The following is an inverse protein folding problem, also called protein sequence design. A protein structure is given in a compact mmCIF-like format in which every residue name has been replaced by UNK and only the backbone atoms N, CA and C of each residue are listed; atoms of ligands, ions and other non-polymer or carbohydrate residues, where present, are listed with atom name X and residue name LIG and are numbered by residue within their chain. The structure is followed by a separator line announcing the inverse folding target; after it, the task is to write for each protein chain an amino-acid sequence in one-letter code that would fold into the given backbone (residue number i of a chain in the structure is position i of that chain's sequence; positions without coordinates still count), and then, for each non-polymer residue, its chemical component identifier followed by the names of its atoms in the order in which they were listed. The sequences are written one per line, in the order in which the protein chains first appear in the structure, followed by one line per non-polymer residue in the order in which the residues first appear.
data_IF_997241849758
#
_entry.id   IF_997241849758
#
_cell.length_a   1.000
_cell.length_b   1.000
_cell.length_c   1.000
_cell.angle_alpha   90.00
_cell.angle_beta   90.00
_cell.angle_gamma   90.00
#
_symmetry.space_group_name_H-M   'P 1'
#
loop_
_entity.id
_entity.type
_entity.pdbx_description
1 polymer ?
#
# COMPACT_ATOMS: atom_id res chain seq x y z
N UNK A 1 8.90 -8.78 -24.18
CA UNK A 1 9.95 -7.38 -24.76
C UNK A 1 10.91 -6.81 -23.71
N UNK A 2 11.86 -6.56 -24.06
CA UNK A 2 13.02 -5.75 -22.51
C UNK A 2 13.45 -4.44 -22.73
N UNK A 3 12.55 -3.31 -21.95
CA UNK A 3 13.13 -1.93 -21.62
C UNK A 3 13.39 -1.51 -20.87
N UNK A 4 15.01 -0.78 -20.98
CA UNK A 4 15.83 0.05 -19.38
C UNK A 4 15.76 -1.80 -18.37
N UNK A 5 16.08 -2.71 -18.61
CA UNK A 5 15.99 -3.75 -17.96
C UNK A 5 14.93 -4.23 -17.14
N UNK A 6 13.81 -4.07 -17.71
CA UNK A 6 12.24 -4.49 -17.28
C UNK A 6 11.70 -5.36 -18.40
N UNK A 7 11.38 -6.17 -18.28
CA UNK A 7 10.47 -7.52 -19.18
C UNK A 7 9.11 -7.06 -19.12
N UNK A 8 8.42 -6.78 -20.24
CA UNK A 8 6.84 -6.34 -21.07
C UNK A 8 6.39 -8.03 -21.84
N UNK A 9 5.14 -7.54 -21.47
CA UNK A 9 4.36 -8.09 -22.06
C UNK A 9 3.29 -7.25 -23.01
N UNK A 10 2.53 -7.92 -24.46
CA UNK A 10 1.19 -7.48 -24.38
C UNK A 10 0.05 -8.07 -23.80
N UNK A 11 -1.08 -7.15 -23.47
CA UNK A 11 -2.35 -7.54 -23.40
C UNK A 11 -3.35 -6.75 -23.73
N UNK A 12 -4.06 -7.52 -24.44
CA UNK A 12 -5.23 -6.81 -25.03
C UNK A 12 -4.57 -5.45 -25.71
N UNK A 13 -3.79 -5.28 -26.63
CA UNK A 13 -3.25 -3.73 -26.99
C UNK A 13 -2.73 -2.77 -26.20
N UNK A 14 -2.19 -3.31 -24.79
CA UNK A 14 -1.10 -2.47 -23.69
C UNK A 14 -0.37 -3.37 -23.81
N UNK A 15 0.54 -2.49 -23.42
CA UNK A 15 2.18 -3.10 -23.14
C UNK A 15 2.13 -3.32 -21.17
N UNK A 16 2.09 -3.83 -20.75
CA UNK A 16 2.67 -4.00 -19.33
C UNK A 16 3.81 -4.98 -19.03
N UNK A 17 3.70 -4.48 -17.80
CA UNK A 17 5.45 -4.99 -17.36
C UNK A 17 4.90 -6.54 -16.88
N UNK A 18 5.93 -7.42 -16.62
CA UNK A 18 5.40 -8.95 -16.33
C UNK A 18 5.07 -9.20 -14.97
N UNK A 19 5.39 -8.44 -14.34
CA UNK A 19 5.66 -8.38 -12.87
C UNK A 19 4.01 -7.73 -12.46
N UNK A 20 3.56 -7.09 -13.39
CA UNK A 20 1.76 -6.29 -12.85
C UNK A 20 1.41 -7.77 -12.89
N UNK A 21 1.42 -8.75 -13.72
CA UNK A 21 0.49 -10.55 -13.53
C UNK A 21 0.49 -10.69 -12.18
N UNK A 22 1.39 -10.42 -11.36
CA UNK A 22 1.54 -10.83 -10.06
C UNK A 22 1.36 -10.19 -8.79
N UNK A 23 0.35 -8.92 -9.32
CA UNK A 23 0.46 -7.80 -8.15
C UNK A 23 1.61 -6.82 -7.98
N UNK A 24 2.55 -7.08 -8.39
CA UNK A 24 3.30 -6.19 -8.40
C UNK A 24 3.50 -4.96 -9.16
N UNK A 25 3.62 -3.83 -8.56
CA UNK A 25 3.87 -2.28 -8.69
C UNK A 25 4.49 -1.87 -9.77
N UNK A 26 4.39 -1.33 -10.77
CA UNK A 26 5.70 -0.92 -11.67
C UNK A 26 6.42 0.07 -11.08
N UNK A 27 6.26 0.29 -9.98
CA UNK A 27 7.43 1.45 -9.12
C UNK A 27 7.90 0.49 -7.80
N UNK A 28 7.64 -0.86 -7.78
CA UNK A 28 8.18 -1.95 -6.85
C UNK A 28 9.69 -1.96 -7.09
N UNK A 29 10.36 -2.27 -5.94
CA UNK A 29 12.10 -2.69 -5.73
C UNK A 29 11.78 -3.71 -5.19
N UNK A 30 12.83 -4.56 -6.24
CA UNK A 30 13.58 -6.09 -5.75
C UNK A 30 13.57 -6.01 -4.15
N UNK A 31 13.21 -7.54 -3.41
CA UNK A 31 13.83 -7.60 -1.87
C UNK A 31 13.21 -6.68 -1.43
N UNK A 32 12.55 -5.43 -1.46
CA UNK A 32 12.09 -4.55 -0.45
C UNK A 32 10.37 -4.58 -0.60
N UNK A 33 9.51 -4.77 -2.25
CA UNK A 33 8.35 -4.67 -2.37
C UNK A 33 7.89 -6.00 -2.88
N UNK A 34 8.97 -7.05 -3.24
CA UNK A 34 8.51 -8.49 -3.90
C UNK A 34 10.15 -9.21 -3.89
N UNK A 35 10.15 -10.26 -3.79
CA UNK A 35 11.42 -11.00 -4.02
C UNK A 35 10.91 -12.48 -4.40
N UNK A 36 11.91 -13.02 -5.07
CA UNK A 36 11.98 -14.44 -5.76
C UNK A 36 12.21 -15.85 -4.67
N UNK A 37 11.39 -16.59 -4.62
CA UNK A 37 11.62 -17.59 -3.69
C UNK A 37 12.90 -18.45 -3.69
N UNK A 38 13.25 -18.71 -4.73
CA UNK A 38 14.48 -19.53 -5.71
C UNK A 38 15.33 -18.47 -5.33
N UNK A 39 15.30 -17.49 -5.27
CA UNK A 39 16.58 -16.04 -5.95
C UNK A 39 17.04 -15.71 -6.63
N UNK A 40 16.29 -16.62 -8.23
CA UNK A 40 16.42 -16.24 -9.15
C UNK A 40 15.64 -15.42 -9.83
N UNK A 41 16.41 -14.40 -10.52
CA UNK A 41 15.16 -13.04 -10.84
C UNK A 41 15.02 -13.14 -12.20
N UNK A 42 15.37 -14.44 -12.87
CA UNK A 42 14.63 -14.82 -14.31
C UNK A 42 13.74 -16.05 -14.05
N UNK A 43 13.30 -16.22 -13.19
CA UNK A 43 12.16 -17.09 -13.03
C UNK A 43 10.75 -16.49 -12.45
N UNK A 44 9.89 -16.32 -13.42
CA UNK A 44 8.81 -15.97 -13.28
C UNK A 44 7.47 -16.89 -12.98
N UNK A 45 8.22 -18.15 -12.23
CA UNK A 45 6.92 -19.29 -11.94
C UNK A 45 5.99 -18.31 -10.96
N UNK A 46 4.77 -18.53 -11.50
CA UNK A 46 3.82 -18.07 -10.05
C UNK A 46 4.08 -18.16 -8.53
N UNK A 47 4.52 -19.39 -8.54
CA UNK A 47 4.76 -20.20 -7.08
C UNK A 47 6.61 -19.20 -6.56
N UNK A 48 6.57 -18.76 -7.85
CA UNK A 48 8.36 -18.16 -7.52
C UNK A 48 7.82 -16.55 -6.47
N UNK A 49 7.04 -15.74 -7.18
CA UNK A 49 7.25 -14.37 -6.78
C UNK A 49 6.45 -14.13 -5.41
N UNK A 50 7.19 -13.48 -4.42
CA UNK A 50 6.60 -13.34 -3.51
C UNK A 50 6.23 -11.86 -3.67
N UNK A 51 5.16 -11.38 -2.99
CA UNK A 51 5.11 -9.83 -2.98
C UNK A 51 5.00 -9.22 -1.44
N UNK A 52 5.89 -8.71 -0.92
CA UNK A 52 5.82 -8.26 0.33
C UNK A 52 5.11 -7.50 0.89
N UNK A 53 5.01 -5.97 -0.09
CA UNK A 53 3.95 -5.26 0.14
C UNK A 53 2.68 -4.88 -0.96
N UNK A 54 1.85 -5.34 -0.66
CA UNK A 54 0.67 -5.58 -1.32
C UNK A 54 0.02 -4.61 -1.53
N UNK A 55 -0.41 -3.84 0.03
CA UNK A 55 -0.77 -2.74 -0.10
C UNK A 55 -0.28 -0.95 0.06
N UNK A 56 -1.25 0.03 -0.80
CA UNK A 56 -0.25 1.02 -1.10
C UNK A 56 -0.36 1.84 0.03
N UNK A 57 0.69 2.06 0.30
CA UNK A 57 1.29 3.19 1.48
C UNK A 57 1.77 1.69 2.79
N UNK A 58 1.35 1.09 2.61
CA UNK A 58 1.56 -0.08 3.56
C UNK A 58 3.29 -0.50 3.05
N UNK A 59 4.33 -0.63 4.76
CA UNK A 59 5.38 -0.87 4.19
C UNK A 59 5.72 -2.21 5.53
N UNK A 60 5.95 -3.31 5.04
CA UNK A 60 6.51 -4.31 5.73
C UNK A 60 7.83 -3.79 6.70
N UNK A 61 8.13 -4.36 7.50
CA UNK A 61 9.02 -3.64 8.92
C UNK A 61 9.45 -5.16 10.01
N UNK A 62 10.52 -5.25 9.85
CA UNK A 62 10.78 -6.27 11.60
C UNK A 62 11.40 -5.23 12.14
N UNK A 63 10.61 -5.50 13.75
CA UNK A 63 10.95 -5.01 14.82
C UNK A 63 11.04 -5.75 15.71
N UNK A 64 12.59 -6.35 16.13
CA UNK A 64 12.71 -6.94 17.77
C UNK A 64 12.00 -8.35 16.66
N UNK A 65 12.47 -8.84 15.69
CA UNK A 65 12.09 -10.26 15.27
C UNK A 65 10.39 -10.65 15.12
N UNK A 66 9.88 -9.21 14.91
CA UNK A 66 8.47 -9.25 14.86
C UNK A 66 8.07 -8.43 13.94
N UNK A 67 7.31 -9.31 12.88
CA UNK A 67 6.33 -9.02 11.65
C UNK A 67 5.67 -7.37 12.11
N UNK A 68 6.07 -6.12 11.45
CA UNK A 68 4.95 -5.34 11.98
C UNK A 68 4.66 -4.25 10.70
N UNK A 69 3.37 -3.61 10.40
CA UNK A 69 3.57 -3.15 8.47
C UNK A 69 3.16 -1.59 9.50
N UNK A 70 3.89 -0.80 8.64
CA UNK A 70 3.95 0.73 8.66
C UNK A 70 2.99 1.17 7.61
N UNK A 71 1.80 2.20 7.91
CA UNK A 71 0.77 2.38 7.31
C UNK A 71 1.37 4.22 6.62
N UNK A 72 1.55 4.91 5.32
CA UNK A 72 1.97 5.86 5.29
C UNK A 72 0.73 6.59 4.32
N UNK A 73 0.13 8.33 4.38
CA UNK A 73 -0.12 8.95 3.05
C UNK A 73 1.16 9.97 2.89
N UNK A 74 0.64 9.67 0.97
CA UNK A 74 1.82 10.60 0.55
C UNK A 74 0.82 11.96 0.34
N UNK A 75 0.55 13.22 0.97
CA UNK A 75 0.31 14.25 0.76
C UNK A 75 1.04 15.15 0.02
N UNK A 76 1.46 16.01 0.76
CA UNK A 76 2.31 17.11 0.27
C UNK A 76 3.97 16.87 1.03
N UNK A 77 4.42 15.39 1.28
CA UNK A 77 5.27 14.84 1.77
C UNK A 77 4.50 13.40 2.76
N UNK A 78 5.45 12.41 2.89
CA UNK A 78 4.92 11.28 3.80
C UNK A 78 4.11 11.54 5.19
N UNK A 79 3.08 10.83 5.45
CA UNK A 79 2.41 11.07 6.78
C UNK A 79 2.96 9.56 7.31
N UNK A 80 2.90 9.62 8.74
CA UNK A 80 2.60 7.85 9.12
C UNK A 80 1.41 8.05 10.00
N UNK A 81 1.10 7.07 9.63
CA UNK A 81 -0.82 6.96 9.38
C UNK A 81 -0.98 6.07 10.65
N UNK A 82 0.74 4.91 11.14
CA UNK A 82 0.51 4.42 12.61
C UNK A 82 0.99 2.86 12.03
N UNK A 83 1.89 2.02 12.68
CA UNK A 83 2.43 0.66 13.05
C UNK A 83 1.88 -0.64 13.35
N UNK A 84 0.85 -1.19 12.63
CA UNK A 84 0.28 -2.44 12.84
C UNK A 84 0.54 -3.83 12.85
N UNK A 85 -0.20 -5.21 13.63
CA UNK A 85 0.24 -6.00 13.07
C UNK A 85 0.30 -6.92 12.01
N UNK A 86 -1.01 -6.53 11.60
CA UNK A 86 -1.22 -7.09 10.19
C UNK A 86 -1.31 -6.49 8.86
N UNK A 87 -0.98 -6.82 7.72
CA UNK A 87 -1.07 -5.87 6.74
C UNK A 87 -2.13 -5.43 6.48
N UNK A 88 -3.43 -6.17 6.35
CA UNK A 88 -4.87 -6.01 6.60
C UNK A 88 -4.79 -4.71 6.96
N UNK A 89 -4.70 -4.80 8.60
CA UNK A 89 -4.98 -3.62 9.10
C UNK A 89 -4.19 -2.39 8.51
N UNK A 90 -3.25 -2.36 8.10
CA UNK A 90 -2.14 -1.21 7.75
C UNK A 90 -3.09 -0.90 6.22
N UNK A 91 -3.77 -1.62 5.58
CA UNK A 91 -4.22 -1.39 4.60
C UNK A 91 -5.68 -0.60 4.68
N UNK A 92 -6.25 -1.47 5.63
CA UNK A 92 -7.68 -0.24 5.75
C UNK A 92 -7.47 1.12 6.96
N UNK A 93 -6.03 0.91 7.91
CA UNK A 93 -5.81 2.35 7.96
C UNK A 93 -5.58 3.83 7.25
N UNK A 94 -5.03 3.28 5.81
CA UNK A 94 -4.58 3.75 4.66
C UNK A 94 -5.75 4.25 4.31
N UNK A 95 -7.08 3.47 4.18
CA UNK A 95 -8.35 4.04 3.39
C UNK A 95 -8.84 4.78 4.48
N UNK A 96 -8.95 4.56 5.35
CA UNK A 96 -9.28 5.31 6.31
C UNK A 96 -8.66 6.83 6.48
N UNK A 97 -6.93 6.80 5.91
CA UNK A 97 -6.43 8.18 6.41
C UNK A 97 -6.99 8.85 4.89
N UNK A 98 -6.83 8.09 3.46
CA UNK A 98 -7.77 9.13 3.09
C UNK A 98 -9.16 9.27 2.70
N UNK A 99 -10.04 8.57 3.29
CA UNK A 99 -11.09 9.31 3.56
C UNK A 99 -10.95 10.80 4.91
N UNK A 100 -10.54 10.43 5.49
CA UNK A 100 -10.21 11.71 6.45
C UNK A 100 -9.20 13.00 5.95
N UNK A 101 -8.46 12.35 4.71
CA UNK A 101 -7.75 13.73 3.96
C UNK A 101 -8.91 14.83 3.30
N UNK A 102 -9.60 13.21 2.49
CA UNK A 102 -10.67 14.04 1.73
C UNK A 102 -11.86 15.20 2.73
N UNK A 103 -12.34 14.10 3.15
CA UNK A 103 -13.38 15.32 4.45
C UNK A 103 -12.70 15.98 4.91
N UNK A 104 -11.30 16.24 5.45
CA UNK A 104 -10.21 17.64 5.28
C UNK A 104 -10.51 18.44 4.07
N UNK A 105 -11.12 18.08 2.64
CA UNK A 105 -10.95 19.23 1.63
C UNK A 105 -9.55 18.68 0.74
N UNK A 106 -9.05 17.77 0.79
CA UNK A 106 -7.49 17.44 -0.03
C UNK A 106 -8.22 16.87 -1.27
N UNK A 107 -7.94 17.54 -2.12
CA UNK A 107 -8.71 17.21 -3.52
C UNK A 107 -7.52 16.39 -4.48
N UNK A 108 -6.78 15.41 -3.47
CA UNK A 108 -5.70 14.56 -4.46
C UNK A 108 -6.16 13.06 -4.65
N UNK A 109 -6.27 12.47 -5.80
CA UNK A 109 -6.65 11.01 -6.60
C UNK A 109 -5.67 10.45 -6.03
N UNK A 110 -6.59 9.92 -4.47
CA UNK A 110 -6.25 8.64 -3.95
C UNK A 110 -6.75 7.30 -4.02
N UNK A 111 -5.79 6.38 -4.33
CA UNK A 111 -6.38 4.95 -5.20
C UNK A 111 -6.03 4.31 -3.99
N UNK A 112 -7.45 3.76 -3.61
CA UNK A 112 -7.95 2.83 -2.24
C UNK A 112 -7.20 1.08 -2.20
N UNK A 113 -6.89 0.96 -1.42
CA UNK A 113 -6.94 -0.85 -0.99
C UNK A 113 -8.06 -1.95 -1.19
N UNK A 114 -8.32 -2.84 -2.24
CA UNK A 114 -9.03 -3.51 -2.16
C UNK A 114 -8.96 -4.65 -1.26
N UNK A 115 -9.42 -5.18 -0.16
CA UNK A 115 -9.32 -5.89 0.73
C UNK A 115 -9.94 -7.01 0.78
N UNK A 116 -9.82 -8.38 -0.75
CA UNK A 116 -10.75 -8.96 -0.79
C UNK A 116 -10.72 -10.62 0.41
N UNK A 117 -9.97 -10.47 1.46
CA UNK A 117 -9.87 -11.61 2.14
C UNK A 117 -10.61 -11.50 3.41
N UNK A 118 -11.14 -10.12 3.38
CA UNK A 118 -12.19 -9.75 4.66
C UNK A 118 -13.62 -9.35 4.62
N UNK A 119 -14.92 -10.10 5.45
CA UNK A 119 -15.71 -9.59 4.97
C UNK A 119 -15.95 -8.28 5.26
N UNK A 120 -17.57 -7.95 4.66
CA UNK A 120 -17.53 -6.57 4.95
C UNK A 120 -18.07 -5.91 6.39
N UNK A 121 -18.56 -6.95 7.37
CA UNK A 121 -18.10 -6.70 8.97
C UNK A 121 -17.01 -6.44 9.16
N UNK A 122 -16.43 -7.40 8.89
CA UNK A 122 -14.94 -7.31 9.69
C UNK A 122 -13.91 -6.07 9.42
N UNK A 123 -14.01 -5.77 8.04
CA UNK A 123 -13.51 -4.60 7.53
C UNK A 123 -14.46 -3.68 8.21
N UNK A 124 -15.07 -2.98 8.49
CA UNK A 124 -16.11 -2.52 9.15
C UNK A 124 -15.31 -1.92 11.21
N UNK A 125 -15.74 -3.84 11.27
CA UNK A 125 -15.36 -3.44 12.75
C UNK A 125 -13.83 -3.25 12.94
N UNK A 126 -12.99 -3.69 11.66
CA UNK A 126 -11.69 -3.19 12.26
C UNK A 126 -11.29 -1.46 11.44
N UNK A 127 -12.05 -0.79 10.77
CA UNK A 127 -11.89 0.71 10.50
C UNK A 127 -12.38 1.24 11.33
N UNK A 128 -13.24 1.14 12.27
CA UNK A 128 -13.87 1.76 13.12
C UNK A 128 -13.11 1.91 14.64
N UNK A 129 -12.13 0.69 14.91
CA UNK A 129 -11.87 0.16 16.26
C UNK A 129 -9.90 1.57 16.02
N UNK A 130 -9.81 0.96 14.20
CA UNK A 130 -8.33 1.67 14.04
C UNK A 130 -8.13 2.64 14.81
N UNK A 131 -6.89 2.95 15.60
CA UNK A 131 -6.48 4.21 15.84
C UNK A 131 -5.60 4.96 14.67
N UNK A 132 -4.96 6.24 14.39
CA UNK A 132 -4.64 7.15 14.02
C UNK A 132 -4.35 7.68 14.69
N UNK A 133 -2.40 8.00 13.91
CA UNK A 133 -1.60 8.65 14.15
C UNK A 133 -1.93 10.11 14.56
N UNK A 134 -1.80 11.01 16.09
CA UNK A 134 -2.25 12.02 16.23
C UNK A 134 -1.64 13.10 15.31
N UNK A 135 -0.66 12.80 15.31
CA UNK A 135 0.01 13.81 14.29
C UNK A 135 -0.38 14.28 13.17
N UNK A 136 -1.28 13.09 12.19
CA UNK A 136 -1.77 13.15 10.99
C UNK A 136 -3.00 13.82 11.37
N UNK A 137 -3.26 13.16 12.53
CA UNK A 137 -5.18 13.96 12.89
C UNK A 137 -4.59 15.53 12.78
N UNK A 138 -4.03 16.31 13.67
CA UNK A 138 -3.48 17.38 13.95
C UNK A 138 -3.25 18.11 12.54
N UNK A 139 -2.25 17.87 11.58
CA UNK A 139 -2.13 18.02 10.26
C UNK A 139 -3.21 18.33 9.40
N UNK A 140 -4.41 17.35 9.52
CA UNK A 140 -5.92 17.65 8.64
C UNK A 140 -6.65 18.68 9.50
N UNK A 141 -6.73 18.86 10.83
CA UNK A 141 -7.24 19.97 11.67
C UNK A 141 -6.57 21.14 11.13
N UNK A 142 -5.68 21.82 11.18
CA UNK A 142 -4.96 22.80 10.51
C UNK A 142 -5.34 23.38 9.30
N UNK A 143 -5.61 22.05 8.09
CA UNK A 143 -6.08 22.40 7.18
C UNK A 143 -7.76 23.15 6.63
N UNK A 144 -8.46 22.33 7.81
CA UNK A 144 -9.87 22.93 7.72
C UNK A 144 -9.63 24.09 8.42
N UNK A 145 -9.14 24.48 9.73
CA UNK A 145 -9.21 25.61 10.28
C UNK A 145 -8.78 26.82 9.15
N UNK A 146 -8.38 26.83 8.30
CA UNK A 146 -7.84 27.66 6.64
C UNK A 146 -8.77 27.92 5.92
N UNK A 147 -9.61 26.70 6.02
CA UNK A 147 -11.19 27.24 5.13
C UNK A 147 -12.21 27.88 5.18
N UNK A 148 -12.26 28.29 6.77
CA UNK A 148 -13.30 28.79 7.41
C UNK A 148 -12.80 29.93 7.39
#
# INVERSE_FOLDING_TARGET
MQRGGRLFVNEYGMQTGILSRYGVRNHAVLDVDYTFANGNPFDYSYANIIVINRYRGVVQTEHNGLLRYQAFIHINGNYSIGTYSSEKKAAIAYNKAVDLAKAAGIHKNFEENYITELSAREYAEIYTNLKISPKYINYLSTLSAISD
#
